data_IF_300080109446
#
_entry.id   IF_300080109446
#
_cell.length_a   1.000
_cell.length_b   1.000
_cell.length_c   1.000
_cell.angle_alpha   90.00
_cell.angle_beta   90.00
_cell.angle_gamma   90.00
#
_symmetry.space_group_name_H-M   'P 1'
#
loop_
_entity.id
_entity.type
_entity.pdbx_description
1 polymer ?
#
# COMPACT_ATOMS: atom_id res chain seq x y z
N UNK A 1 14.33 2.09 0.92
CA UNK A 1 14.36 0.84 1.43
C UNK A 1 14.44 0.74 3.49
N UNK A 2 13.83 0.16 3.84
CA UNK A 2 13.67 0.42 5.65
C UNK A 2 11.71 0.57 5.52
N UNK A 3 11.64 0.11 6.83
CA UNK A 3 9.87 0.20 7.44
C UNK A 3 10.26 0.42 8.62
N UNK A 4 9.41 1.51 8.90
CA UNK A 4 9.06 1.95 10.63
C UNK A 4 8.11 1.63 11.17
N UNK A 5 7.32 0.68 10.56
CA UNK A 5 5.95 0.73 10.85
C UNK A 5 6.37 -0.82 11.61
N UNK A 6 7.24 -1.84 11.09
CA UNK A 6 8.04 -2.33 12.08
C UNK A 6 6.93 -4.45 12.34
N UNK A 7 6.09 -4.37 11.05
CA UNK A 7 5.08 -5.42 11.35
C UNK A 7 6.03 -6.63 11.46
N UNK A 8 5.78 -7.31 12.52
CA UNK A 8 6.70 -9.07 12.46
C UNK A 8 5.83 -9.72 11.65
N UNK A 9 4.74 -9.80 10.79
CA UNK A 9 4.30 -10.75 10.03
C UNK A 9 4.68 -10.08 8.77
N UNK A 10 5.39 -9.60 7.85
CA UNK A 10 5.50 -8.21 6.64
C UNK A 10 6.03 -9.71 5.50
N UNK A 11 5.39 -9.64 4.62
CA UNK A 11 5.90 -10.43 3.59
C UNK A 11 6.40 -10.04 2.68
N UNK A 12 7.36 -8.69 2.75
CA UNK A 12 8.00 -8.38 1.67
C UNK A 12 9.36 -8.18 2.47
N UNK A 13 10.39 -8.22 1.72
CA UNK A 13 12.17 -7.93 2.31
C UNK A 13 12.20 -6.69 2.02
N UNK A 14 12.36 -5.81 2.67
CA UNK A 14 12.74 -4.44 2.51
C UNK A 14 13.70 -4.14 2.99
N UNK A 15 14.74 -4.93 3.17
CA UNK A 15 16.40 -4.71 3.05
C UNK A 15 17.13 -3.55 2.37
N UNK A 16 18.12 -3.04 2.53
CA UNK A 16 18.73 -1.63 1.88
C UNK A 16 19.68 -2.61 1.39
N UNK A 17 19.25 -2.74 -0.31
CA UNK A 17 20.14 -3.50 -0.88
C UNK A 17 21.47 -2.11 -1.73
N UNK A 18 20.97 -1.03 -2.39
CA UNK A 18 21.81 0.18 -2.83
C UNK A 18 20.88 1.05 -2.61
N UNK A 19 21.65 2.60 -2.71
CA UNK A 19 21.94 3.90 -2.78
C UNK A 19 21.76 4.14 -4.18
N UNK A 20 21.17 4.75 -4.50
CA UNK A 20 20.90 5.52 -5.67
C UNK A 20 20.05 6.54 -6.21
N UNK A 21 20.51 7.56 -7.03
CA UNK A 21 19.72 8.93 -7.26
C UNK A 21 18.48 8.51 -7.46
N UNK A 22 17.66 9.67 -7.65
CA UNK A 22 16.28 9.59 -8.33
C UNK A 22 16.11 9.64 -9.87
N UNK A 23 16.90 10.12 -10.39
CA UNK A 23 17.29 10.07 -11.82
C UNK A 23 17.93 8.38 -12.16
N UNK A 24 18.50 8.32 -11.57
CA UNK A 24 19.20 6.87 -11.72
C UNK A 24 17.98 5.61 -11.33
N UNK A 25 16.95 5.97 -10.63
CA UNK A 25 15.71 5.26 -10.71
C UNK A 25 15.16 5.54 -11.86
N UNK A 26 14.76 6.62 -11.75
CA UNK A 26 13.71 6.78 -13.15
C UNK A 26 14.55 6.43 -14.69
N UNK A 27 15.90 6.28 -14.59
CA UNK A 27 16.08 5.74 -16.31
C UNK A 27 16.17 4.53 -15.60
N UNK A 28 16.43 3.92 -14.87
CA UNK A 28 15.59 2.36 -14.53
C UNK A 28 14.26 2.32 -14.99
N UNK A 29 13.49 3.03 -14.40
CA UNK A 29 12.03 2.67 -14.71
C UNK A 29 11.53 2.70 -16.24
N UNK A 30 12.46 3.86 -16.57
CA UNK A 30 12.20 3.57 -18.11
C UNK A 30 12.83 2.73 -19.05
N UNK A 31 13.77 2.27 -18.86
CA UNK A 31 14.36 0.88 -19.38
C UNK A 31 13.32 -0.55 -18.97
N UNK A 32 12.69 -0.05 -18.02
CA UNK A 32 11.70 -1.66 -17.82
C UNK A 32 10.54 -1.22 -18.54
N UNK A 33 10.14 -0.41 -18.63
CA UNK A 33 8.35 -0.09 -19.27
C UNK A 33 8.34 -0.46 -20.24
N UNK A 34 7.49 -1.05 -20.79
CA UNK A 34 6.75 -1.29 -21.61
C UNK A 34 5.34 -0.48 -22.41
N UNK A 35 5.95 0.07 -23.60
CA UNK A 35 4.75 0.69 -24.31
C UNK A 35 3.61 0.79 -24.11
N UNK A 36 3.00 1.51 -23.72
CA UNK A 36 1.47 1.67 -22.97
C UNK A 36 0.86 1.09 -21.46
N UNK A 37 1.93 0.61 -20.85
CA UNK A 37 1.98 0.53 -19.55
C UNK A 37 3.36 1.23 -18.34
N UNK A 38 2.58 2.72 -18.44
CA UNK A 38 3.28 3.46 -17.61
C UNK A 38 3.21 3.66 -16.51
N UNK A 39 2.62 2.67 -15.49
CA UNK A 39 2.19 2.78 -14.10
C UNK A 39 3.16 2.37 -13.30
N UNK A 40 3.72 3.18 -12.43
CA UNK A 40 4.96 2.74 -11.60
C UNK A 40 4.50 2.87 -9.60
N UNK A 41 4.19 1.84 -9.33
CA UNK A 41 4.12 1.64 -7.86
C UNK A 41 5.13 1.99 -7.09
N UNK A 42 5.06 3.00 -6.24
CA UNK A 42 6.14 3.45 -5.48
C UNK A 42 5.45 2.79 -3.95
N UNK A 43 6.49 1.81 -3.40
CA UNK A 43 6.41 0.79 -1.95
C UNK A 43 7.16 0.49 -1.34
N UNK A 44 7.30 -0.44 -0.28
CA UNK A 44 8.41 -1.06 0.04
C UNK A 44 9.62 -0.57 0.98
N UNK A 45 10.21 -0.45 2.26
CA UNK A 45 9.45 -0.71 3.31
C UNK A 45 8.12 0.42 3.45
N UNK A 46 8.31 1.23 4.32
CA UNK A 46 7.13 2.52 4.68
C UNK A 46 7.83 3.69 3.75
N UNK A 47 7.60 3.71 2.04
CA UNK A 47 7.94 4.82 1.59
C UNK A 47 7.81 6.02 2.16
N UNK A 48 6.93 6.18 2.81
CA UNK A 48 7.35 7.88 3.25
C UNK A 48 8.17 7.64 4.30
N UNK A 49 9.01 6.94 4.99
CA UNK A 49 9.63 6.70 5.64
C UNK A 49 11.06 7.69 4.67
N UNK A 50 11.01 8.09 3.84
CA UNK A 50 12.02 8.66 2.77
C UNK A 50 11.02 9.82 2.42
N UNK A 51 12.06 11.07 1.78
CA UNK A 51 11.44 11.73 0.88
C UNK A 51 11.31 11.32 -0.19
N UNK A 52 10.44 11.45 -0.76
CA UNK A 52 9.65 10.38 -2.01
C UNK A 52 9.09 11.79 -2.76
N UNK A 53 8.90 12.97 -2.75
CA UNK A 53 8.25 14.22 -3.55
C UNK A 53 9.09 14.22 -4.57
N UNK A 54 10.22 14.31 -4.93
CA UNK A 54 11.54 14.47 -6.06
C UNK A 54 10.96 13.15 -6.55
N UNK A 55 11.61 11.92 -6.25
CA UNK A 55 10.99 10.66 -7.29
C UNK A 55 9.87 10.71 -7.86
N UNK A 56 8.39 10.78 -7.25
CA UNK A 56 7.04 11.25 -7.66
C UNK A 56 7.38 12.32 -8.76
N UNK A 57 7.95 13.63 -8.64
CA UNK A 57 8.05 14.42 -9.94
C UNK A 57 8.84 14.28 -10.87
N UNK A 58 9.93 13.25 -10.97
CA UNK A 58 10.82 12.97 -11.87
C UNK A 58 9.92 11.93 -13.15
N UNK A 59 9.24 10.92 -12.00
CA UNK A 59 9.15 9.86 -12.56
C UNK A 59 7.39 10.24 -13.37
N UNK A 60 6.32 11.49 -12.78
CA UNK A 60 5.52 11.91 -13.79
C UNK A 60 6.15 12.88 -14.88
N UNK A 61 7.18 13.68 -14.38
CA UNK A 61 7.83 14.66 -15.78
C UNK A 61 8.69 13.56 -16.75
N UNK A 62 8.34 12.41 -16.53
CA UNK A 62 8.94 11.57 -17.68
C UNK A 62 7.59 10.58 -18.58
N UNK A 63 6.66 10.85 -17.89
CA UNK A 63 4.97 10.31 -18.97
C UNK A 63 4.26 9.45 -17.72
N UNK A 64 5.24 8.89 -16.91
CA UNK A 64 4.95 7.73 -15.44
C UNK A 64 3.37 8.28 -14.84
N UNK A 65 2.26 7.19 -14.70
CA UNK A 65 1.69 7.45 -13.98
C UNK A 65 2.32 6.73 -12.72
N UNK A 66 2.10 7.53 -11.35
CA UNK A 66 2.77 6.92 -10.16
C UNK A 66 1.72 6.87 -8.98
N UNK A 67 1.43 5.93 -8.69
CA UNK A 67 0.93 5.15 -7.70
C UNK A 67 1.93 4.99 -6.34
N UNK A 68 1.27 5.40 -5.12
CA UNK A 68 2.10 4.80 -3.89
C UNK A 68 1.14 3.68 -2.75
N UNK A 69 1.93 2.93 -2.07
CA UNK A 69 1.04 1.81 -1.47
C UNK A 69 2.06 1.90 -0.13
N UNK A 70 1.33 2.88 1.20
CA UNK A 70 2.07 3.51 2.33
C UNK A 70 1.22 2.41 3.55
N UNK A 71 1.51 2.80 5.10
CA UNK A 71 0.24 2.46 6.06
C UNK A 71 0.08 3.83 6.56
N UNK A 72 0.02 4.68 5.92
CA UNK A 72 -0.51 6.29 5.99
C UNK A 72 0.07 6.70 6.96
N UNK A 73 1.35 6.88 7.58
CA UNK A 73 1.81 6.94 9.19
C UNK A 73 2.46 8.76 8.69
N UNK A 74 2.36 9.22 7.12
CA UNK A 74 2.34 10.44 6.79
C UNK A 74 1.88 10.76 5.69
N UNK A 75 1.33 12.03 5.33
CA UNK A 75 0.31 12.56 4.63
C UNK A 75 1.88 12.86 3.38
N UNK A 76 0.70 12.09 2.14
CA UNK A 76 1.77 12.34 0.82
C UNK A 76 0.38 13.37 0.28
N UNK A 77 1.45 14.34 0.08
CA UNK A 77 0.48 15.07 -1.41
C UNK A 77 1.04 15.15 -2.81
N UNK A 78 -0.24 15.12 -3.94
CA UNK A 78 0.19 15.51 -5.16
C UNK A 78 0.25 14.28 -5.93
N UNK A 79 -0.70 13.00 -5.13
CA UNK A 79 -0.41 11.49 -6.20
C UNK A 79 -1.58 11.45 -6.50
N UNK A 80 -2.06 11.00 -7.89
CA UNK A 80 -3.25 10.47 -8.61
C UNK A 80 -4.02 9.12 -7.94
N UNK A 81 -3.12 8.39 -7.15
CA UNK A 81 -3.43 6.75 -6.87
C UNK A 81 -2.56 7.18 -5.27
N UNK A 82 -3.02 7.13 -3.97
CA UNK A 82 -2.69 6.66 -3.22
C UNK A 82 -3.59 5.49 -2.45
N UNK A 83 -3.15 4.47 -2.07
CA UNK A 83 -3.37 3.17 -1.54
C UNK A 83 -2.58 3.32 -0.19
N UNK A 84 -4.00 3.49 1.06
CA UNK A 84 -3.47 3.44 2.31
C UNK A 84 -3.72 2.09 2.68
N UNK A 85 -2.83 1.58 3.41
CA UNK A 85 -3.09 0.14 4.39
C UNK A 85 -2.66 -0.04 5.79
N UNK A 86 -3.36 0.51 6.82
CA UNK A 86 -3.40 1.09 8.21
C UNK A 86 -2.88 -0.70 8.93
N UNK A 87 -1.86 -0.46 9.57
CA UNK A 87 -1.43 -1.42 10.51
C UNK A 87 -1.17 -1.45 11.90
N UNK A 88 -1.46 0.02 12.09
CA UNK A 88 -1.63 0.62 13.57
C UNK A 88 -3.02 1.69 13.77
N UNK A 89 -2.84 2.26 14.80
CA UNK A 89 -3.58 3.13 14.74
C UNK A 89 -3.25 4.60 14.83
N UNK A 90 -2.04 4.90 14.21
CA UNK A 90 -1.22 5.87 13.93
C UNK A 90 -1.28 7.09 12.70
N UNK A 91 -2.64 6.50 11.77
CA UNK A 91 -2.57 6.51 10.35
C UNK A 91 -3.40 8.28 10.83
N UNK A 92 -2.23 9.06 9.64
CA UNK A 92 -2.07 11.15 9.31
C UNK A 92 -2.91 10.75 8.07
N UNK A 93 -2.64 9.78 6.89
CA UNK A 93 -3.05 9.73 5.76
C UNK A 93 -4.85 8.89 5.75
N UNK A 94 -5.63 9.74 5.57
CA UNK A 94 -6.92 9.93 5.88
C UNK A 94 -7.86 9.88 4.72
N UNK A 95 -6.85 10.45 3.35
CA UNK A 95 -7.77 10.98 2.51
C UNK A 95 -6.58 9.47 0.81
N UNK A 96 -7.09 9.12 -0.09
CA UNK A 96 -6.48 8.93 -1.21
C UNK A 96 -7.78 7.91 -1.86
N UNK A 97 -7.23 7.52 -2.97
CA UNK A 97 -7.75 6.60 -4.17
C UNK A 97 -8.13 5.20 -3.64
N UNK A 98 -7.54 4.64 -2.74
CA UNK A 98 -7.89 3.48 -1.37
C UNK A 98 -7.75 3.45 -0.23
N UNK A 99 -8.24 2.86 0.58
CA UNK A 99 -8.03 2.46 1.64
C UNK A 99 -8.06 1.03 1.66
N UNK A 100 -7.01 -0.15 2.56
CA UNK A 100 -7.56 -1.02 1.86
C UNK A 100 -6.49 -2.14 3.83
N UNK A 101 -7.82 -2.22 4.77
CA UNK A 101 -8.07 -3.27 6.16
C UNK A 101 -7.49 -4.36 5.56
N UNK A 102 -6.74 -5.08 6.40
CA UNK A 102 -5.85 -5.88 6.52
C UNK A 102 -5.81 -6.41 8.03
N UNK A 103 -7.06 -7.57 8.49
CA UNK A 103 -7.39 -8.19 10.20
C UNK A 103 -6.19 -8.58 10.39
N UNK A 104 -5.75 -8.54 11.98
CA UNK A 104 -4.71 -9.34 12.13
C UNK A 104 -3.03 -8.83 11.95
N UNK A 105 -3.23 -7.99 10.99
CA UNK A 105 -1.87 -7.96 10.46
C UNK A 105 -1.18 -6.81 11.36
N UNK A 106 -0.46 -7.54 12.09
CA UNK A 106 0.31 -6.60 13.50
C UNK A 106 -0.15 -6.86 14.51
N UNK A 107 -1.71 -7.56 14.77
CA UNK A 107 -2.22 -7.46 15.83
C UNK A 107 -3.91 -6.10 14.96
N UNK A 108 -3.47 -5.62 14.52
CA UNK A 108 -4.43 -4.91 13.58
C UNK A 108 -5.99 -5.40 13.70
N UNK A 109 -7.10 -4.34 14.35
CA UNK A 109 -8.44 -4.90 14.10
C UNK A 109 -9.15 -3.48 13.53
N UNK A 110 -9.44 -3.89 12.54
CA UNK A 110 -10.21 -2.68 11.31
C UNK A 110 -11.54 -2.53 12.20
N UNK A 111 -12.28 -3.07 12.36
CA UNK A 111 -13.28 -2.43 13.49
C UNK A 111 -12.87 -1.62 14.77
N UNK A 112 -12.36 -1.14 15.16
CA UNK A 112 -11.42 -0.43 15.78
C UNK A 112 -10.64 0.76 15.89
N UNK A 113 -10.18 0.58 14.47
CA UNK A 113 -9.51 1.62 13.56
C UNK A 113 -10.84 2.65 13.24
N UNK A 114 -11.51 1.62 12.44
CA UNK A 114 -12.91 2.38 12.00
C UNK A 114 -14.02 2.94 12.88
N UNK A 115 -13.58 2.44 14.24
CA UNK A 115 -14.01 3.75 15.83
C UNK A 115 -13.35 4.97 16.07
N UNK A 116 -12.41 5.15 15.24
CA UNK A 116 -11.46 6.21 15.48
C UNK A 116 -11.25 7.21 13.87
N UNK A 117 -11.57 6.35 12.71
CA UNK A 117 -10.89 7.30 11.62
C UNK A 117 -12.40 7.16 10.68
N UNK A 118 -12.59 8.31 10.00
CA UNK A 118 -13.38 8.08 8.48
C UNK A 118 -12.76 7.08 7.55
N UNK A 119 -13.17 6.53 6.91
CA UNK A 119 -12.88 6.15 5.33
C UNK A 119 -13.79 6.95 4.26
N UNK A 120 -14.27 8.41 4.65
CA UNK A 120 -15.11 9.00 3.41
C UNK A 120 -14.17 9.76 2.59
N UNK A 121 -12.84 9.68 2.66
CA UNK A 121 -11.67 10.14 2.13
C UNK A 121 -11.30 9.34 0.99
N UNK A 122 -11.47 8.20 0.83
CA UNK A 122 -11.42 7.48 0.56
C UNK A 122 -12.72 6.40 -1.09
N UNK A 123 -12.32 6.82 -2.27
CA UNK A 123 -13.32 5.91 -3.73
C UNK A 123 -13.20 5.06 -3.14
N UNK A 124 -12.26 4.06 -3.16
CA UNK A 124 -12.83 2.40 -2.65
C UNK A 124 -11.93 2.56 -1.65
N UNK A 125 -12.73 1.31 -1.23
CA UNK A 125 -12.52 0.92 0.25
C UNK A 125 -12.70 -0.96 0.38
N UNK A 126 -11.48 -1.28 0.53
CA UNK A 126 -11.25 -2.99 0.52
C UNK A 126 -10.64 -3.18 2.59
N UNK A 127 -11.40 -4.49 2.89
CA UNK A 127 -10.96 -5.61 3.22
C UNK A 127 -10.30 -6.12 2.69
N UNK A 128 -8.91 -7.12 3.24
CA UNK A 128 -8.26 -7.61 2.64
C UNK A 128 -7.84 -8.85 3.38
N UNK A 129 -7.69 -10.34 3.43
CA UNK A 129 -7.22 -11.17 4.31
C UNK A 129 -5.52 -10.95 4.44
N UNK A 130 -5.16 -11.96 5.26
CA UNK A 130 -3.54 -11.82 5.29
C UNK A 130 -3.38 -12.71 4.75
N UNK A 131 -2.27 -12.81 4.09
CA UNK A 131 -1.22 -14.53 3.39
C UNK A 131 -0.14 -14.42 4.64
N UNK A 132 -0.16 -15.74 5.07
CA UNK A 132 1.01 -15.88 5.78
C UNK A 132 1.63 -17.55 5.04
N UNK A 133 2.75 -17.16 4.47
CA UNK A 133 3.21 -18.30 3.78
C UNK A 133 3.05 -18.73 2.72
N UNK A 134 2.25 -18.11 1.99
CA UNK A 134 1.26 -17.93 0.39
C UNK A 134 -0.11 -18.35 1.25
N UNK A 135 -0.76 -18.74 2.54
CA UNK A 135 -1.84 -19.01 2.72
C UNK A 135 -2.73 -18.22 3.08
N UNK A 136 -3.65 -17.91 2.83
CA UNK A 136 -4.63 -16.87 2.78
C UNK A 136 -5.30 -17.58 4.35
N UNK A 137 -5.57 -16.08 5.35
CA UNK A 137 -5.92 -16.45 6.16
C UNK A 137 -6.91 -14.99 6.83
N UNK A 138 -7.91 -15.10 7.74
CA UNK A 138 -8.76 -14.66 8.25
C UNK A 138 -9.90 -14.24 7.05
N UNK A 139 -10.21 -15.00 6.35
CA UNK A 139 -11.52 -14.81 5.26
C UNK A 139 -12.39 -14.56 5.50
N UNK A 140 -12.68 -15.91 6.60
CA UNK A 140 -14.32 -15.69 7.51
C UNK A 140 -14.17 -14.33 8.04
N UNK A 141 -13.53 -13.65 8.82
CA UNK A 141 -13.55 -12.19 9.41
C UNK A 141 -14.28 -11.51 8.23
N UNK A 142 -13.14 -11.59 6.94
CA UNK A 142 -13.61 -10.78 6.02
C UNK A 142 -14.81 -10.63 5.54
N UNK A 143 -15.41 -12.15 5.38
CA UNK A 143 -17.17 -12.31 4.88
C UNK A 143 -17.93 -11.65 5.78
N UNK A 144 -17.69 -12.00 7.63
CA UNK A 144 -18.71 -11.26 8.58
C UNK A 144 -18.11 -9.80 8.84
N UNK A 145 -17.26 -8.96 8.08
CA UNK A 145 -16.67 -7.93 8.48
C UNK A 145 -17.64 -7.39 6.98
N UNK A 146 -17.84 -7.90 5.45
CA UNK A 146 -18.69 -7.25 4.92
C UNK A 146 -19.91 -7.42 5.16
N UNK A 147 -20.86 -8.27 5.64
CA UNK A 147 -21.96 -8.32 6.38
C UNK A 147 -22.34 -7.12 7.01
N UNK A 148 -20.98 -6.48 7.75
CA UNK A 148 -21.57 -5.18 8.90
C UNK A 148 -20.90 -3.87 8.01
N UNK A 149 -20.11 -3.86 7.13
CA UNK A 149 -19.53 -2.85 6.63
C UNK A 149 -19.90 -3.23 4.67
N UNK A 150 -20.98 -2.83 4.34
CA UNK A 150 -21.42 -2.66 2.49
C UNK A 150 -20.64 -2.03 1.79
N UNK A 151 -20.55 -1.19 2.45
CA UNK A 151 -19.40 -0.58 1.51
C UNK A 151 -17.83 -1.11 0.99
N UNK A 152 -17.49 -1.44 1.90
CA UNK A 152 -16.45 -2.66 1.42
C UNK A 152 -16.49 -3.44 0.60
N UNK A 153 -15.38 -3.80 -0.31
CA UNK A 153 -15.32 -4.96 -1.25
C UNK A 153 -14.29 -5.46 -0.78
N UNK A 154 -14.62 -7.12 -1.00
CA UNK A 154 -13.12 -8.12 -0.74
C UNK A 154 -11.79 -7.53 -1.92
N UNK A 155 -10.59 -7.54 -2.05
CA UNK A 155 -9.79 -7.67 -2.01
C UNK A 155 -9.05 -9.07 -2.08
N UNK A 156 -7.76 -9.37 -2.74
CA UNK A 156 -7.47 -10.53 -2.73
C UNK A 156 -5.65 -10.19 -3.44
N UNK A 157 -4.88 -11.03 -2.74
CA UNK A 157 -3.25 -11.38 -2.75
C UNK A 157 -3.51 -11.90 -4.07
N UNK A 158 -3.69 -12.22 -5.25
CA UNK A 158 -3.88 -12.70 -6.47
C UNK A 158 -2.44 -13.29 -6.96
N UNK A 159 -1.19 -12.29 -6.94
CA UNK A 159 0.20 -12.89 -7.53
C UNK A 159 0.68 -13.78 -6.55
N UNK A 160 -0.04 -14.09 -4.76
CA UNK A 160 0.21 -14.84 -4.34
C UNK A 160 -0.11 -16.43 -4.86
N UNK A 161 -1.30 -16.42 -5.13
CA UNK A 161 -2.45 -17.65 -5.96
C UNK A 161 -1.38 -17.79 -7.21
N UNK A 162 -0.96 -17.13 -7.95
CA UNK A 162 -0.17 -17.39 -9.43
C UNK A 162 1.22 -17.78 -9.41
N UNK A 163 2.15 -17.47 -8.10
CA UNK A 163 3.38 -18.23 -7.59
C UNK A 163 4.18 -17.12 -7.88
N UNK A 164 3.41 -15.81 -8.13
CA UNK A 164 4.24 -14.59 -7.93
C UNK A 164 4.71 -13.69 -6.63
N UNK A 165 6.05 -13.69 -6.79
CA UNK A 165 6.81 -12.78 -5.64
C UNK A 165 6.81 -11.31 -5.83
#
# INVERSE_FOLDING_TARGET
AGCSVGCNSCDTDYKLRRRISVHAIADTVDRLMVPGHEMVWITGGEPTDHEIDPLIETLKQRGHVVCVATAGRKPIKHVPWISVSPHDYQTEQLTGAEIKLVPGHNGFDPEKWLSRFSVDGFAHRYIQPMSVDGVETGLEYCFEFLNRYPDFVLSRQDHIHWGKR
#
